data_IF_301773014719
#
_entry.id   IF_301773014719
#
_cell.length_a   1.000
_cell.length_b   1.000
_cell.length_c   1.000
_cell.angle_alpha   90.00
_cell.angle_beta   90.00
_cell.angle_gamma   90.00
#
_symmetry.space_group_name_H-M   'P 1'
#
loop_
_entity.id
_entity.type
_entity.pdbx_description
1 polymer ?
#
# COMPACT_ATOMS: atom_id res chain seq x y z
N UNK A 1 16.54 33.66 18.66
CA UNK A 1 17.49 33.15 18.78
C UNK A 1 17.76 32.19 17.64
N UNK A 2 18.10 32.24 16.60
CA UNK A 2 18.60 30.74 15.60
C UNK A 2 19.82 30.02 16.36
N UNK A 3 19.79 29.01 17.06
CA UNK A 3 20.63 27.98 16.93
C UNK A 3 20.30 27.16 16.10
N UNK A 4 21.58 27.75 15.23
CA UNK A 4 22.31 27.01 13.71
C UNK A 4 22.62 25.47 14.57
N UNK A 5 21.37 24.30 14.00
CA UNK A 5 21.66 22.95 14.37
C UNK A 5 23.61 23.10 13.40
N UNK A 6 24.70 22.34 14.11
CA UNK A 6 25.47 21.88 13.22
C UNK A 6 25.41 21.16 12.05
N UNK A 7 24.19 20.01 12.16
CA UNK A 7 24.13 19.85 11.31
C UNK A 7 22.35 19.40 10.89
N UNK A 8 22.06 19.91 9.52
CA UNK A 8 20.70 20.01 9.35
C UNK A 8 19.72 18.69 9.74
N UNK A 9 18.78 18.64 10.16
CA UNK A 9 17.53 17.21 10.81
C UNK A 9 17.91 15.78 9.46
N UNK A 10 17.92 14.99 10.08
CA UNK A 10 18.01 13.99 9.01
C UNK A 10 16.75 14.10 8.21
N UNK A 11 17.19 13.58 7.21
CA UNK A 11 16.03 13.43 5.72
C UNK A 11 15.85 12.05 5.37
N UNK A 12 16.58 11.15 5.87
CA UNK A 12 16.80 9.74 5.01
C UNK A 12 17.09 9.02 6.10
N UNK A 13 15.43 8.15 5.83
CA UNK A 13 15.00 7.49 7.14
C UNK A 13 14.49 5.50 6.28
N UNK A 14 14.87 4.99 7.33
CA UNK A 14 14.46 3.75 7.11
C UNK A 14 14.34 2.54 8.44
N UNK A 15 14.11 1.89 8.10
CA UNK A 15 13.81 0.24 9.21
C UNK A 15 15.05 0.44 10.07
N UNK A 16 15.46 -0.19 11.09
CA UNK A 16 16.27 -0.25 12.08
C UNK A 16 17.80 -1.19 11.14
N UNK A 17 18.77 -1.03 11.80
CA UNK A 17 19.53 -1.42 10.87
C UNK A 17 19.67 -3.02 11.20
N UNK A 18 19.69 -4.31 9.98
CA UNK A 18 19.10 -5.45 10.16
C UNK A 18 17.88 -5.65 9.59
N UNK A 19 16.80 -4.55 9.87
CA UNK A 19 15.16 -5.28 9.74
C UNK A 19 14.84 -4.95 8.63
N UNK A 20 13.68 -5.19 8.20
CA UNK A 20 13.21 -4.65 6.94
C UNK A 20 11.84 -4.75 6.74
N UNK A 21 10.79 -4.30 6.75
CA UNK A 21 9.18 -3.70 5.97
C UNK A 21 8.60 -3.45 7.35
N UNK A 22 7.59 -2.77 6.75
CA UNK A 22 6.92 -1.63 7.85
C UNK A 22 5.87 -2.03 8.82
N UNK A 23 5.63 -3.94 8.46
CA UNK A 23 4.25 -4.64 9.66
C UNK A 23 3.54 -4.41 8.68
N UNK A 24 3.10 -3.31 8.23
CA UNK A 24 1.51 -2.92 7.41
C UNK A 24 1.59 -4.23 6.62
N UNK A 25 1.46 -4.90 6.06
CA UNK A 25 1.46 -5.45 5.01
C UNK A 25 0.80 -6.82 5.99
N UNK A 26 1.49 -7.13 6.55
CA UNK A 26 1.41 -8.80 8.24
C UNK A 26 0.36 -8.15 8.50
N UNK A 27 0.18 -6.81 9.16
CA UNK A 27 -1.36 -6.70 9.97
C UNK A 27 -2.16 -6.56 9.27
N UNK A 28 -2.40 -5.84 7.92
CA UNK A 28 -3.86 -6.38 6.98
C UNK A 28 -3.91 -7.65 6.52
N UNK A 29 -3.14 -8.52 6.30
CA UNK A 29 -3.44 -9.72 6.12
C UNK A 29 -3.35 -10.85 6.98
N UNK A 30 -3.20 -10.55 8.54
CA UNK A 30 -3.70 -10.91 9.72
C UNK A 30 -5.00 -10.36 10.25
N UNK A 31 -5.38 -9.15 9.83
CA UNK A 31 -6.50 -8.59 10.10
C UNK A 31 -6.45 -8.05 11.40
N UNK A 32 -5.10 -8.03 11.86
CA UNK A 32 -5.03 -7.62 13.64
C UNK A 32 -4.67 -6.13 13.50
N UNK A 33 -6.10 -5.14 13.24
CA UNK A 33 -5.69 -4.03 13.23
C UNK A 33 -7.19 -3.21 12.66
N UNK A 34 -7.39 -1.96 13.85
CA UNK A 34 -8.31 -1.56 14.20
C UNK A 34 -8.92 -0.10 13.24
N UNK A 35 -7.68 0.40 12.69
CA UNK A 35 -8.24 1.58 12.25
C UNK A 35 -6.82 1.95 11.09
N UNK A 36 -7.47 2.98 10.27
CA UNK A 36 -6.12 3.30 8.85
C UNK A 36 -4.86 4.25 9.82
N UNK A 37 -5.41 4.92 11.09
CA UNK A 37 -4.90 5.11 11.91
C UNK A 37 -3.29 4.38 12.59
N UNK A 38 -3.78 3.11 12.79
CA UNK A 38 -3.13 2.53 13.49
C UNK A 38 -1.77 1.24 12.75
N UNK A 39 -1.77 1.09 11.66
CA UNK A 39 -1.47 0.98 10.39
C UNK A 39 -0.55 2.31 9.80
N UNK A 40 -0.67 4.05 9.98
CA UNK A 40 0.22 4.84 9.91
C UNK A 40 1.15 5.16 10.92
N UNK A 41 0.62 4.21 12.17
CA UNK A 41 1.66 4.57 13.37
C UNK A 41 2.71 3.28 13.51
N UNK A 42 2.07 1.97 12.69
CA UNK A 42 2.71 1.34 12.68
C UNK A 42 4.02 1.33 11.95
N UNK A 43 3.73 2.03 10.90
CA UNK A 43 4.90 2.45 9.78
C UNK A 43 5.99 3.21 10.27
N UNK A 44 5.56 4.50 10.83
CA UNK A 44 5.98 5.75 11.53
C UNK A 44 6.69 4.91 12.05
N UNK A 45 6.67 4.03 13.37
CA UNK A 45 7.39 3.86 14.32
C UNK A 45 8.62 2.80 13.69
N UNK A 46 8.21 1.92 12.44
CA UNK A 46 9.21 1.41 12.15
C UNK A 46 10.18 1.90 11.46
N UNK A 47 9.97 2.61 10.62
CA UNK A 47 10.94 3.95 9.21
C UNK A 47 11.17 4.95 10.43
N UNK A 48 11.35 5.26 11.77
CA UNK A 48 11.98 6.37 12.38
C UNK A 48 13.17 6.43 12.64
N UNK A 49 13.82 5.60 11.50
CA UNK A 49 15.09 5.03 12.00
C UNK A 49 16.12 6.23 11.05
N UNK A 50 17.10 7.06 11.63
CA UNK A 50 17.87 7.60 10.26
C UNK A 50 19.32 7.41 9.72
N UNK A 51 19.28 7.52 8.26
CA UNK A 51 20.97 7.00 8.01
C UNK A 51 21.45 8.16 7.19
N UNK A 52 22.55 8.72 7.13
CA UNK A 52 23.36 9.40 6.66
C UNK A 52 25.06 9.46 6.62
N UNK A 53 25.49 10.55 6.66
CA UNK A 53 27.33 10.72 6.33
C UNK A 53 27.54 10.43 8.37
N UNK A 54 29.08 9.68 8.27
CA UNK A 54 29.40 9.85 10.12
C UNK A 54 28.84 8.10 10.06
N UNK A 55 28.84 8.17 12.16
CA UNK A 55 28.28 7.50 12.65
C UNK A 55 26.72 7.16 12.59
N UNK A 56 25.72 7.64 11.28
CA UNK A 56 24.49 8.01 11.42
C UNK A 56 24.36 6.65 10.28
N UNK A 57 24.03 5.23 11.31
CA UNK A 57 23.49 3.82 10.95
C UNK A 57 22.30 3.56 11.29
N UNK A 58 20.95 3.89 11.09
CA UNK A 58 19.77 3.66 11.86
C UNK A 58 20.08 4.01 13.07
N UNK A 59 20.26 5.19 13.52
CA UNK A 59 19.83 5.96 14.67
C UNK A 59 18.16 5.82 14.80
N UNK A 60 17.52 5.83 15.80
CA UNK A 60 16.08 6.31 15.87
C UNK A 60 15.90 7.80 16.34
N UNK A 61 15.42 8.41 16.05
CA UNK A 61 14.82 9.86 16.00
C UNK A 61 12.95 9.82 15.41
N UNK A 62 12.35 9.27 16.07
CA UNK A 62 11.05 9.31 16.28
C UNK A 62 10.53 10.79 16.38
N UNK A 63 10.68 11.63 17.08
CA UNK A 63 10.47 12.99 17.02
C UNK A 63 10.91 13.82 16.20
N UNK A 64 11.81 13.25 15.08
CA UNK A 64 12.45 14.17 14.02
C UNK A 64 11.41 14.12 12.41
N UNK A 65 11.03 12.31 12.75
CA UNK A 65 9.96 11.85 11.69
C UNK A 65 9.30 12.70 11.90
N UNK A 66 8.51 12.66 13.47
CA UNK A 66 6.92 13.35 13.43
C UNK A 66 7.18 14.54 12.80
N UNK A 67 8.02 15.07 12.80
CA UNK A 67 8.26 17.05 12.84
C UNK A 67 7.95 16.96 11.29
N UNK A 68 9.01 16.26 10.60
CA UNK A 68 9.11 15.84 9.20
C UNK A 68 7.22 15.43 8.46
N UNK A 69 6.86 14.79 8.93
CA UNK A 69 5.16 14.24 8.74
C UNK A 69 4.44 15.19 8.87
N UNK A 70 4.31 15.78 10.17
CA UNK A 70 3.18 17.33 10.54
C UNK A 70 3.65 17.94 9.38
N UNK A 71 4.38 18.36 8.36
CA UNK A 71 4.76 19.50 7.08
C UNK A 71 4.56 19.00 6.13
N UNK A 72 4.19 17.28 5.97
CA UNK A 72 4.21 16.56 4.53
C UNK A 72 2.87 16.99 3.97
N UNK A 73 2.98 17.70 2.66
CA UNK A 73 1.93 18.05 1.87
C UNK A 73 1.65 16.89 0.82
N UNK A 74 2.54 15.82 0.54
CA UNK A 74 2.75 15.22 -0.81
C UNK A 74 3.36 14.00 -0.50
N UNK A 75 3.09 12.72 -0.91
CA UNK A 75 4.07 11.64 -0.82
C UNK A 75 4.26 11.08 -2.10
N UNK A 76 5.33 10.93 -2.85
CA UNK A 76 5.49 10.73 -4.36
C UNK A 76 6.04 9.32 -3.98
N UNK A 77 5.81 8.47 -5.00
CA UNK A 77 6.24 6.80 -5.42
C UNK A 77 6.60 6.71 -6.67
N UNK A 78 7.47 6.07 -6.89
CA UNK A 78 7.72 5.45 -8.55
C UNK A 78 7.57 4.06 -8.65
N UNK A 79 7.12 3.99 -9.53
CA UNK A 79 6.94 2.56 -10.31
C UNK A 79 7.61 2.36 -11.68
N UNK A 80 8.39 0.97 -11.88
CA UNK A 80 9.34 1.20 -12.96
C UNK A 80 8.91 -0.30 -13.56
N UNK A 81 7.66 -1.04 -13.02
CA UNK A 81 7.54 -1.83 -13.74
C UNK A 81 5.70 -1.68 -14.24
N UNK A 82 5.69 -2.19 -16.00
CA UNK A 82 4.53 -2.63 -16.72
C UNK A 82 3.97 -3.53 -15.51
N UNK A 83 4.87 -4.81 -15.39
CA UNK A 83 4.20 -5.93 -14.58
C UNK A 83 3.32 -5.80 -13.25
N UNK A 84 4.51 -5.21 -12.33
CA UNK A 84 4.15 -5.07 -11.15
C UNK A 84 3.55 -3.38 -10.66
N UNK A 85 2.59 -3.08 -10.94
CA UNK A 85 1.69 -1.94 -10.20
C UNK A 85 1.37 -2.07 -8.80
N UNK A 86 0.86 -0.97 -8.15
CA UNK A 86 -0.07 -0.66 -7.05
C UNK A 86 -0.60 -1.69 -6.02
N UNK A 87 -1.65 -2.70 -7.11
CA UNK A 87 -2.48 -3.59 -6.38
C UNK A 87 -1.83 -5.00 -6.97
N UNK A 88 -0.64 -5.28 -7.03
CA UNK A 88 0.08 -6.40 -7.45
C UNK A 88 1.04 -7.09 -6.37
N UNK A 89 1.48 -5.94 -5.64
CA UNK A 89 2.62 -6.37 -4.68
C UNK A 89 2.20 -5.46 -3.40
N UNK A 90 2.28 -6.09 -2.01
CA UNK A 90 1.45 -5.59 -0.56
C UNK A 90 2.78 -4.00 -0.18
N UNK A 91 4.27 -4.01 -0.86
CA UNK A 91 4.56 -3.39 -0.64
C UNK A 91 4.50 -1.82 -0.83
N UNK A 92 3.40 -1.73 -1.74
CA UNK A 92 2.87 -0.16 -2.44
C UNK A 92 1.94 0.34 -1.28
N UNK A 93 1.01 -0.57 -0.75
CA UNK A 93 -0.13 -0.07 0.38
C UNK A 93 0.43 0.06 1.71
N UNK A 94 1.60 -1.12 2.14
CA UNK A 94 2.20 -0.89 3.40
C UNK A 94 3.14 0.22 3.51
N UNK A 95 4.03 0.80 2.19
CA UNK A 95 4.67 1.66 2.42
C UNK A 95 4.23 2.94 2.19
N UNK A 96 4.06 2.81 1.03
CA UNK A 96 3.58 4.46 0.29
C UNK A 96 1.86 5.07 0.72
N UNK A 97 0.94 4.16 0.85
CA UNK A 97 -0.47 4.31 1.58
C UNK A 97 0.02 4.49 2.98
N UNK A 98 0.85 3.52 3.60
CA UNK A 98 0.97 4.08 5.30
C UNK A 98 2.13 5.08 5.68
N UNK A 99 2.37 5.53 4.53
CA UNK A 99 3.30 7.02 5.06
C UNK A 99 2.57 7.74 4.50
N UNK A 100 1.39 7.70 3.64
CA UNK A 100 -0.01 8.97 3.78
C UNK A 100 -0.08 9.32 4.91
N UNK A 101 -0.20 7.67 5.34
CA UNK A 101 -1.54 8.07 6.59
C UNK A 101 -0.85 8.26 8.07
N UNK A 102 -0.09 8.07 7.83
CA UNK A 102 1.20 8.73 9.16
C UNK A 102 1.29 10.39 8.70
N UNK A 103 1.71 10.87 7.85
CA UNK A 103 1.34 12.06 7.65
C UNK A 103 0.30 13.20 7.85
N UNK A 104 -0.86 12.17 7.61
CA UNK A 104 -2.52 12.77 8.03
C UNK A 104 -2.38 12.72 9.39
N UNK A 105 -2.12 11.28 10.02
CA UNK A 105 -2.16 11.44 11.69
C UNK A 105 -1.63 12.01 12.30
N UNK A 106 0.18 12.98 12.17
CA UNK A 106 0.76 13.66 12.13
C UNK A 106 0.07 15.51 11.89
N UNK A 107 -0.90 15.66 11.17
CA UNK A 107 -1.61 16.93 10.92
C UNK A 107 -3.14 16.70 11.07
N UNK A 108 -3.03 15.70 12.43
CA UNK A 108 -5.13 15.68 12.82
C UNK A 108 -6.03 15.45 11.96
N UNK A 109 -5.26 14.48 10.49
CA UNK A 109 -6.30 14.04 9.56
C UNK A 109 -6.25 15.08 8.71
N UNK A 110 -5.41 16.05 8.16
CA UNK A 110 -5.46 16.86 6.79
C UNK A 110 -4.88 16.17 5.99
N UNK A 111 -5.48 16.13 4.71
CA UNK A 111 -5.40 15.21 3.60
C UNK A 111 -4.25 15.21 2.91
N UNK A 112 -3.61 14.68 3.26
CA UNK A 112 -2.21 14.64 2.21
C UNK A 112 -2.22 14.21 0.48
N UNK A 113 -1.68 14.55 -0.41
CA UNK A 113 -1.69 14.07 -1.36
C UNK A 113 -0.57 13.08 -1.81
N UNK A 114 -1.04 12.00 -2.78
CA UNK A 114 -0.32 11.13 -3.62
C UNK A 114 -0.12 11.13 -4.78
N UNK A 115 1.11 11.00 -5.24
CA UNK A 115 1.46 11.01 -6.82
C UNK A 115 2.10 9.61 -7.47
N UNK A 116 1.62 9.50 -7.70
CA UNK A 116 3.01 7.75 -8.42
C UNK A 116 3.23 8.10 -9.86
N UNK A 117 4.12 7.85 -9.98
CA UNK A 117 5.39 8.12 -10.96
C UNK A 117 5.37 6.79 -11.61
N UNK A 118 5.31 6.56 -12.85
CA UNK A 118 5.64 5.40 -14.03
C UNK A 118 6.11 5.69 -14.36
N UNK A 119 7.51 5.01 -14.24
CA UNK A 119 8.76 5.56 -15.29
C UNK A 119 9.45 4.52 -16.51
N UNK A 120 8.45 3.11 -16.32
CA UNK A 120 8.77 2.68 -17.44
C UNK A 120 7.67 3.20 -18.75
N UNK A 121 7.31 4.19 -19.18
CA UNK A 121 6.44 4.69 -20.20
C UNK A 121 7.82 5.78 -20.62
N UNK A 122 7.28 6.41 -22.23
CA UNK A 122 8.09 7.38 -22.81
C UNK A 122 7.88 8.92 -22.03
N UNK A 123 7.02 9.30 -21.34
CA UNK A 123 6.92 10.75 -20.92
C UNK A 123 6.26 10.69 -19.72
N UNK A 124 7.15 9.86 -18.28
CA UNK A 124 6.68 9.91 -16.78
C UNK A 124 6.25 11.10 -16.44
N UNK A 125 4.51 11.48 -16.33
CA UNK A 125 4.47 12.31 -15.66
C UNK A 125 3.53 11.74 -14.39
N UNK A 126 4.06 12.82 -12.84
CA UNK A 126 2.56 12.25 -11.61
C UNK A 126 1.74 12.24 -12.46
N UNK A 127 0.78 11.32 -11.40
CA UNK A 127 -1.00 10.64 -11.75
C UNK A 127 -0.91 10.52 -10.09
N UNK A 128 -2.42 11.33 -10.02
CA UNK A 128 -3.18 11.12 -8.18
C UNK A 128 -3.53 9.46 -7.97
N UNK A 129 -2.78 9.04 -6.82
CA UNK A 129 -2.84 7.92 -6.51
C UNK A 129 -4.28 7.23 -7.34
N UNK A 130 -5.52 7.75 -6.47
CA UNK A 130 -6.82 7.57 -6.68
C UNK A 130 -7.27 7.01 -8.24
N UNK A 131 -6.17 8.00 -8.84
CA UNK A 131 -6.16 7.99 -10.70
C UNK A 131 -5.67 6.73 -11.26
N UNK A 132 -4.43 6.02 -10.55
CA UNK A 132 -3.84 4.84 -10.97
C UNK A 132 -4.29 4.14 -10.42
N UNK A 133 -5.09 3.81 -9.01
CA UNK A 133 -5.75 2.68 -8.87
C UNK A 133 -7.25 2.02 -9.26
N UNK A 134 -7.78 3.32 -9.43
CA UNK A 134 -8.87 3.09 -10.37
C UNK A 134 -8.70 2.33 -11.58
N UNK A 135 -7.51 2.72 -12.62
CA UNK A 135 -7.22 2.44 -13.59
C UNK A 135 -6.44 0.76 -13.61
N UNK A 136 -5.64 0.94 -12.34
CA UNK A 136 -5.82 -0.84 -12.21
C UNK A 136 -6.33 -1.90 -12.16
N UNK A 137 -7.22 -1.20 -11.24
CA UNK A 137 -8.76 -2.16 -11.19
C UNK A 137 -9.40 -2.57 -12.10
N UNK A 138 -9.51 -1.69 -12.75
CA UNK A 138 -10.09 -1.70 -14.02
C UNK A 138 -9.53 -2.63 -15.17
N UNK A 139 -8.10 -2.53 -15.08
CA UNK A 139 -7.39 -3.04 -16.28
C UNK A 139 -6.50 -4.90 -15.27
N UNK A 140 -6.86 -4.90 -14.42
CA UNK A 140 -6.58 -5.94 -13.64
C UNK A 140 -7.72 -6.91 -12.99
N UNK A 141 -8.26 -6.95 -11.75
CA UNK A 141 -8.57 -7.07 -10.70
C UNK A 141 -10.18 -6.77 -11.00
N UNK A 142 -10.94 -6.01 -12.19
CA UNK A 142 -12.12 -6.17 -12.32
C UNK A 142 -12.26 -6.58 -14.06
N UNK A 143 -11.26 -7.06 -14.48
CA UNK A 143 -11.48 -6.90 -16.04
C UNK A 143 -11.53 -8.20 -16.38
N UNK A 144 -12.37 -8.36 -16.66
CA UNK A 144 -13.28 -10.30 -17.08
C UNK A 144 -12.18 -10.76 -17.61
N UNK A 145 -11.52 -10.46 -18.65
CA UNK A 145 -10.30 -10.77 -19.31
C UNK A 145 -9.19 -11.41 -18.25
N UNK A 146 -8.85 -10.78 -17.31
CA UNK A 146 -8.15 -11.10 -16.41
C UNK A 146 -8.75 -12.20 -15.20
N UNK A 147 -9.85 -11.40 -14.99
CA UNK A 147 -10.57 -12.27 -14.08
C UNK A 147 -10.74 -14.36 -13.98
N UNK A 148 -11.02 -14.63 -15.53
CA UNK A 148 -11.14 -15.69 -16.31
C UNK A 148 -9.97 -15.84 -16.60
N UNK A 149 -9.26 -15.86 -17.25
CA UNK A 149 -7.55 -16.29 -17.05
C UNK A 149 -6.88 -16.86 -15.84
N UNK A 150 -6.94 -15.85 -15.21
CA UNK A 150 -6.46 -15.90 -13.48
C UNK A 150 -7.03 -17.11 -12.98
N UNK A 151 -8.20 -17.37 -13.35
CA UNK A 151 -9.28 -18.28 -12.56
C UNK A 151 -9.09 -20.19 -13.09
N UNK A 152 -8.80 -19.64 -14.70
CA UNK A 152 -8.23 -20.85 -14.97
C UNK A 152 -6.64 -21.75 -14.95
N UNK A 153 -5.88 -20.57 -14.25
CA UNK A 153 -4.62 -21.25 -13.46
C UNK A 153 -4.66 -22.13 -12.48
N UNK A 154 -5.62 -22.36 -11.80
CA UNK A 154 -6.00 -23.40 -10.52
C UNK A 154 -5.55 -22.80 -9.18
N UNK A 155 -4.72 -23.53 -8.84
CA UNK A 155 -4.50 -23.03 -7.02
C UNK A 155 -3.75 -21.68 -6.88
N UNK A 156 -2.95 -21.50 -8.44
CA UNK A 156 -1.71 -20.31 -8.25
C UNK A 156 -3.08 -18.82 -8.57
N UNK A 157 -3.71 -19.19 -9.29
CA UNK A 157 -4.62 -17.60 -10.20
C UNK A 157 -5.38 -17.90 -9.35
N UNK A 158 -6.30 -18.78 -8.24
CA UNK A 158 -6.97 -18.45 -6.86
C UNK A 158 -6.37 -17.32 -5.84
N UNK A 159 -5.27 -17.81 -5.56
CA UNK A 159 -3.77 -17.15 -4.79
C UNK A 159 -3.72 -16.14 -5.07
N UNK A 160 -3.31 -15.68 -6.44
CA UNK A 160 -3.54 -14.00 -7.15
C UNK A 160 -4.41 -13.38 -6.79
N UNK A 161 -5.81 -13.66 -7.54
CA UNK A 161 -6.79 -12.98 -7.08
C UNK A 161 -7.16 -13.19 -5.17
N UNK A 162 -7.03 -14.11 -4.45
CA UNK A 162 -7.31 -13.56 -3.30
C UNK A 162 -6.11 -12.38 -2.91
N UNK A 163 -4.91 -12.21 -3.46
CA UNK A 163 -3.82 -11.42 -3.07
C UNK A 163 -4.16 -9.71 -3.66
N UNK A 164 -5.16 -9.67 -4.66
CA UNK A 164 -5.16 -8.29 -4.83
C UNK A 164 -6.42 -7.91 -4.22
N UNK A 165 -7.66 -8.91 -3.43
CA UNK A 165 -8.50 -8.85 -2.88
C UNK A 165 -7.84 -7.76 -1.06
N UNK A 166 -6.84 -8.35 -0.77
CA UNK A 166 -6.16 -8.28 0.37
C UNK A 166 -5.55 -6.83 0.08
N UNK A 167 -4.61 -6.44 -1.27
CA UNK A 167 -4.39 -5.08 -1.54
C UNK A 167 -5.75 -3.99 -1.62
N UNK A 168 -6.98 -4.75 -2.04
CA UNK A 168 -7.97 -3.85 -1.78
C UNK A 168 -8.06 -2.95 -0.77
N UNK A 169 -8.10 -3.96 0.20
CA UNK A 169 -8.37 -4.03 1.65
C UNK A 169 -7.28 -3.01 2.12
N UNK A 170 -5.55 -3.02 2.43
CA UNK A 170 -4.89 -2.45 2.17
C UNK A 170 -4.73 -0.85 1.44
N UNK A 171 -4.91 -0.65 0.55
CA UNK A 171 -5.06 0.68 0.14
C UNK A 171 -6.08 1.22 0.57
N UNK A 172 -7.50 0.84 0.83
CA UNK A 172 -8.72 1.53 1.56
C UNK A 172 -8.17 1.59 2.45
N UNK A 173 -7.68 0.48 3.67
CA UNK A 173 -7.43 1.13 5.00
C UNK A 173 -6.18 2.09 5.01
N UNK A 174 -4.68 2.06 4.85
CA UNK A 174 -3.71 3.41 4.36
C UNK A 174 -4.27 4.52 3.84
N UNK A 175 -5.51 4.72 2.67
CA UNK A 175 -5.57 6.08 2.18
C UNK A 175 -6.82 6.56 1.91
N UNK A 176 -7.75 5.49 2.58
CA UNK A 176 -9.37 5.70 2.48
C UNK A 176 -9.87 5.88 0.99
N UNK A 177 -9.24 4.82 0.04
CA UNK A 177 -9.38 4.56 -1.29
C UNK A 177 -10.78 3.50 -0.99
N UNK A 178 -11.73 4.20 -1.07
CA UNK A 178 -13.18 3.09 -1.06
C UNK A 178 -14.29 3.64 -1.90
N UNK A 179 -14.04 3.47 -3.00
CA UNK A 179 -15.19 3.56 -4.33
C UNK A 179 -15.99 2.39 -4.11
N UNK A 180 -17.62 2.26 -3.86
CA UNK A 180 -18.70 1.76 -3.82
C UNK A 180 -18.10 0.54 -5.18
N UNK A 181 -18.12 1.29 -6.46
CA UNK A 181 -17.87 0.50 -7.70
C UNK A 181 -16.60 -0.83 -8.00
N UNK A 182 -16.11 -0.67 -6.87
CA UNK A 182 -14.58 -1.37 -6.66
C UNK A 182 -15.06 -2.45 -5.80
N UNK A 183 -15.75 -2.50 -4.67
CA UNK A 183 -16.23 -3.49 -3.39
C UNK A 183 -17.05 -4.45 -4.37
N UNK A 184 -18.26 -3.61 -5.18
CA UNK A 184 -19.45 -4.27 -5.36
C UNK A 184 -18.90 -5.44 -6.80
N UNK A 185 -18.37 -4.56 -8.01
CA UNK A 185 -17.85 -5.42 -8.87
C UNK A 185 -17.12 -6.57 -8.20
N UNK A 186 -16.28 -6.72 -7.22
CA UNK A 186 -15.20 -7.46 -6.91
C UNK A 186 -16.24 -8.62 -6.39
N UNK A 187 -16.96 -8.10 -5.56
CA UNK A 187 -17.71 -9.21 -4.70
C UNK A 187 -18.84 -9.87 -6.16
N UNK A 188 -19.16 -9.05 -6.78
CA UNK A 188 -20.48 -9.56 -8.13
C UNK A 188 -19.52 -10.59 -8.63
N UNK A 189 -18.15 -10.21 -8.88
CA UNK A 189 -17.41 -11.04 -9.83
C UNK A 189 -17.26 -12.43 -9.36
N UNK A 190 -16.12 -12.56 -8.06
CA UNK A 190 -15.32 -13.37 -7.22
C UNK A 190 -16.46 -14.11 -6.53
N UNK A 191 -17.46 -13.82 -5.92
CA UNK A 191 -18.51 -14.32 -4.64
C UNK A 191 -20.05 -14.52 -5.25
N UNK A 192 -20.29 -13.65 -5.83
CA UNK A 192 -21.84 -14.05 -6.39
C UNK A 192 -22.01 -14.41 -7.25
N UNK A 193 -20.62 -14.37 -8.22
CA UNK A 193 -21.26 -15.37 -9.41
C UNK A 193 -21.01 -17.15 -8.71
N UNK A 194 -22.07 -17.20 -8.90
CA UNK A 194 -21.48 -19.32 -8.35
C UNK A 194 -20.67 -19.60 -9.14
N UNK A 195 -20.71 -19.71 -10.44
CA UNK A 195 -19.48 -20.24 -11.23
C UNK A 195 -18.08 -19.94 -10.91
N UNK A 196 -18.16 -18.73 -11.16
CA UNK A 196 -16.34 -17.98 -10.58
C UNK A 196 -16.07 -18.68 -9.29
N UNK A 197 -17.09 -18.50 -8.50
CA UNK A 197 -17.12 -18.60 -6.60
C UNK A 197 -16.81 -20.59 -6.46
N UNK A 198 -17.11 -21.47 -7.51
CA UNK A 198 -16.86 -22.69 -7.05
C UNK A 198 -15.45 -23.08 -7.66
N UNK A 199 -15.64 -22.38 -9.03
CA UNK A 199 -14.03 -22.41 -9.41
C UNK A 199 -12.93 -22.22 -8.51
N UNK A 200 -13.15 -21.01 -8.35
CA UNK A 200 -11.97 -20.61 -7.42
C UNK A 200 -11.30 -21.30 -5.82
N UNK A 201 -13.12 -22.03 -5.05
CA UNK A 201 -13.26 -22.38 -4.01
C UNK A 201 -12.62 -24.06 -4.56
N UNK A 202 -12.61 -24.56 -5.60
CA UNK A 202 -12.09 -26.04 -5.97
C UNK A 202 -10.61 -25.88 -5.98
N UNK A 203 -9.96 -25.11 -6.65
CA UNK A 203 -8.50 -24.77 -7.10
C UNK A 203 -7.34 -24.33 -6.04
N UNK A 204 -8.25 -23.48 -4.69
CA UNK A 204 -7.93 -23.18 -3.63
C UNK A 204 -8.66 -22.97 -2.77
N UNK A 205 -8.96 -23.41 -1.78
CA UNK A 205 -9.83 -23.31 -0.81
C UNK A 205 -9.53 -22.39 0.23
N UNK A 206 -8.47 -22.15 0.71
CA UNK A 206 -7.44 -21.47 1.64
C UNK A 206 -7.39 -20.00 0.73
N UNK A 207 -7.19 -19.88 -0.68
CA UNK A 207 -7.25 -18.13 -1.14
C UNK A 207 -8.55 -17.77 -1.38
N UNK A 208 -9.72 -19.04 -1.85
CA UNK A 208 -10.96 -18.59 -1.67
C UNK A 208 -11.91 -17.86 0.05
N UNK A 209 -11.35 -18.74 1.17
CA UNK A 209 -11.18 -18.09 2.65
C UNK A 209 -10.52 -16.58 2.90
N UNK A 210 -9.97 -16.52 2.48
CA UNK A 210 -9.22 -15.29 2.42
C UNK A 210 -9.90 -14.19 1.58
N UNK A 211 -10.38 -14.42 0.47
CA UNK A 211 -11.11 -13.59 -0.46
C UNK A 211 -12.84 -13.17 -0.19
N UNK A 212 -13.35 -13.91 0.88
CA UNK A 212 -14.53 -13.89 2.06
C UNK A 212 -14.12 -12.89 3.18
N UNK A 213 -12.97 -12.96 4.02
CA UNK A 213 -12.46 -12.45 5.03
C UNK A 213 -12.59 -10.87 4.58
#
# INVERSE_FOLDING_TARGET
EQRGLATPPPRLFSNPAGDFGSMVNERVGASDWESGKELGDTWASRNAFSYGRGSERGTARPEVLQALLSTTQRVVQEIDSVEYGLTDIQEYYANTGALKSAAENAQAGKKVGCSIVETFGRDPKPRELESVLRLEYRSKLLNPKWAEAMAAQGSGGAYEISQRMTAMVGWGATTGFAEDWTWEQAAETYVMDEAMAAKLRDANPQAFNNILK
#
